data_IF_586778122603
#
_entry.id   IF_586778122603
#
_cell.length_a   1.000
_cell.length_b   1.000
_cell.length_c   1.000
_cell.angle_alpha   90.00
_cell.angle_beta   90.00
_cell.angle_gamma   90.00
#
_symmetry.space_group_name_H-M   'P 1'
#
loop_
_entity.id
_entity.type
_entity.pdbx_description
1 polymer ?
#
# COMPACT_ATOMS: atom_id res chain seq x y z
N UNK A 1 16.93 4.59 -16.35
CA UNK A 1 16.47 3.20 -16.41
C UNK A 1 15.21 3.65 -15.46
N UNK A 2 14.38 3.65 -16.04
CA UNK A 2 13.05 3.83 -15.32
C UNK A 2 12.70 2.17 -14.62
N UNK A 3 12.84 1.87 -13.83
CA UNK A 3 11.90 0.32 -13.44
C UNK A 3 10.36 0.71 -13.29
N UNK A 4 9.66 0.99 -13.22
CA UNK A 4 8.40 0.81 -13.42
C UNK A 4 8.10 -0.47 -12.78
N UNK A 5 8.25 -0.89 -11.26
CA UNK A 5 7.98 -2.22 -10.95
C UNK A 5 6.74 -2.06 -10.44
N UNK A 6 5.51 -2.63 -10.90
CA UNK A 6 4.43 -3.53 -10.90
C UNK A 6 4.72 -4.12 -9.96
N UNK A 7 4.01 -3.89 -8.48
CA UNK A 7 3.95 -5.18 -7.27
C UNK A 7 2.27 -5.18 -7.69
N UNK A 8 2.40 -6.90 -7.16
CA UNK A 8 1.00 -7.63 -7.02
C UNK A 8 1.07 -8.27 -5.30
N UNK A 9 0.02 -7.97 -4.87
CA UNK A 9 -0.11 -8.28 -3.19
C UNK A 9 -1.53 -8.74 -3.00
N UNK A 10 -1.72 -10.18 -2.66
CA UNK A 10 -2.50 -10.87 -2.44
C UNK A 10 -2.99 -11.40 -1.16
N UNK A 11 -4.08 -10.86 -0.86
CA UNK A 11 -4.51 -11.39 0.74
C UNK A 11 -5.98 -11.34 0.97
N UNK A 12 -6.31 -12.10 2.08
CA UNK A 12 -7.62 -12.75 2.26
C UNK A 12 -8.39 -11.52 3.05
N UNK A 13 -9.71 -11.60 2.58
CA UNK A 13 -10.90 -10.89 3.00
C UNK A 13 -10.99 -11.14 4.74
N UNK A 14 -10.90 -9.86 5.67
CA UNK A 14 -10.59 -10.00 7.00
C UNK A 14 -9.17 -10.33 7.89
N UNK A 15 -8.56 -10.14 6.54
CA UNK A 15 -6.59 -10.48 7.33
C UNK A 15 -5.99 -8.66 7.02
N UNK A 16 -4.89 -8.35 7.91
CA UNK A 16 -3.99 -7.61 7.83
C UNK A 16 -2.90 -7.96 6.62
N UNK A 17 -2.91 -6.56 6.35
CA UNK A 17 -1.64 -6.73 4.57
C UNK A 17 -0.82 -5.59 4.71
N UNK A 18 0.50 -5.73 4.27
CA UNK A 18 1.00 -4.65 3.77
C UNK A 18 1.24 -4.53 2.54
N UNK A 19 1.31 -2.83 1.99
CA UNK A 19 1.37 -2.81 0.77
C UNK A 19 3.35 -2.30 0.44
N UNK A 20 4.09 -2.48 -0.06
CA UNK A 20 5.43 -2.73 0.61
C UNK A 20 5.19 -1.23 -0.62
N UNK A 21 6.47 -0.59 0.60
CA UNK A 21 6.89 0.73 -0.75
C UNK A 21 7.75 0.97 0.15
N UNK A 22 9.24 1.35 -0.72
CA UNK A 22 10.03 2.09 0.09
C UNK A 22 11.20 3.30 -0.71
N UNK A 23 11.54 4.38 0.37
CA UNK A 23 11.88 5.47 -0.36
C UNK A 23 13.80 4.93 -1.26
N UNK A 24 13.72 5.51 -2.10
CA UNK A 24 15.20 5.12 -2.37
C UNK A 24 16.25 5.79 -1.90
N UNK A 25 17.30 5.29 -1.60
CA UNK A 25 18.18 6.27 -0.93
C UNK A 25 18.48 6.10 0.61
N UNK A 26 17.50 5.96 1.07
CA UNK A 26 16.76 5.75 2.74
C UNK A 26 17.45 7.70 3.25
N UNK A 27 16.51 8.44 2.49
CA UNK A 27 16.95 9.85 2.56
C UNK A 27 15.63 10.23 3.17
N UNK A 28 15.56 11.30 3.86
CA UNK A 28 14.46 11.83 4.91
C UNK A 28 13.07 12.16 3.45
N UNK A 29 12.04 11.66 4.19
CA UNK A 29 10.91 11.39 3.54
C UNK A 29 10.13 12.96 4.11
N UNK A 30 9.66 13.64 2.99
CA UNK A 30 9.25 15.43 3.06
C UNK A 30 7.42 14.95 3.09
N UNK A 31 7.07 13.94 2.31
CA UNK A 31 5.57 13.71 2.00
C UNK A 31 5.63 12.54 1.19
N UNK A 32 4.99 11.75 2.39
CA UNK A 32 4.06 10.67 1.72
C UNK A 32 3.06 10.44 1.65
N UNK A 33 2.20 9.79 -0.03
CA UNK A 33 0.89 9.72 -0.74
C UNK A 33 1.03 8.49 -0.62
N UNK A 34 -0.31 8.07 0.10
CA UNK A 34 -1.24 6.96 -0.67
C UNK A 34 -2.11 7.41 -1.04
N UNK A 35 -2.60 6.84 -2.14
CA UNK A 35 -3.51 6.87 -3.37
C UNK A 35 -3.97 6.22 -3.89
N UNK A 36 -5.19 5.74 -4.12
CA UNK A 36 -5.81 5.26 -5.37
C UNK A 36 -6.35 5.94 -6.12
N UNK A 37 -6.30 5.32 -7.55
CA UNK A 37 -6.79 5.92 -8.62
C UNK A 37 -8.74 6.25 -9.23
N UNK A 38 -9.11 5.15 -8.31
CA UNK A 38 -10.37 5.30 -7.83
C UNK A 38 -11.31 6.20 -7.38
N UNK A 39 -10.68 6.63 -5.81
CA UNK A 39 -10.84 7.84 -4.88
C UNK A 39 -10.57 9.09 -5.35
N UNK A 40 -10.42 9.73 -6.96
CA UNK A 40 -10.52 11.16 -6.36
C UNK A 40 -9.35 11.63 -5.86
N UNK A 41 -9.54 12.86 -5.22
CA UNK A 41 -8.65 13.64 -4.35
C UNK A 41 -7.93 12.89 -3.24
N UNK A 42 -9.05 12.47 -2.29
CA UNK A 42 -8.57 12.08 -0.71
C UNK A 42 -7.64 10.65 -1.06
N UNK A 43 -6.91 10.86 -0.08
CA UNK A 43 -5.67 10.14 0.37
C UNK A 43 -6.35 8.43 1.32
N UNK A 44 -5.42 7.69 0.73
CA UNK A 44 -5.75 6.42 1.85
C UNK A 44 -4.73 6.94 2.82
N UNK A 45 -4.03 7.36 2.74
CA UNK A 45 -2.90 7.89 3.62
C UNK A 45 -2.09 8.76 3.05
N UNK A 46 -2.09 10.15 4.35
CA UNK A 46 -1.21 11.16 3.78
C UNK A 46 0.00 11.21 5.11
N UNK A 47 1.12 12.25 4.48
CA UNK A 47 2.15 12.31 5.71
C UNK A 47 3.03 13.53 5.88
N UNK A 48 2.95 14.45 6.28
CA UNK A 48 3.68 15.24 5.84
C UNK A 48 3.90 16.54 7.36
N UNK A 49 5.04 17.31 7.53
CA UNK A 49 5.05 18.10 8.37
C UNK A 49 4.88 17.05 9.81
N UNK A 50 5.84 15.65 9.36
CA UNK A 50 6.04 15.30 10.49
C UNK A 50 5.08 14.50 11.00
N UNK A 51 3.87 14.02 10.83
CA UNK A 51 2.70 13.62 10.99
C UNK A 51 1.89 12.87 10.00
N UNK A 52 0.90 12.51 10.10
CA UNK A 52 -0.08 11.12 9.63
C UNK A 52 -0.99 12.48 9.86
N UNK A 53 -1.49 13.18 8.38
CA UNK A 53 -2.68 13.49 8.30
C UNK A 53 -4.19 13.11 7.92
N UNK A 54 -4.81 12.91 9.60
CA UNK A 54 -6.50 12.52 9.47
C UNK A 54 -7.33 12.90 8.83
N UNK A 55 -7.23 14.13 8.63
CA UNK A 55 -8.34 15.57 8.19
C UNK A 55 -9.02 15.26 6.65
N UNK A 56 -7.62 14.75 6.15
CA UNK A 56 -8.05 14.86 4.38
C UNK A 56 -7.77 12.92 3.73
N UNK A 57 -7.70 12.26 5.26
CA UNK A 57 -8.07 11.04 5.09
C UNK A 57 -9.54 10.45 4.24
N UNK A 58 -9.56 9.38 3.87
CA UNK A 58 -10.48 9.29 2.85
C UNK A 58 -11.33 8.02 4.03
N UNK A 59 -12.75 8.36 4.15
CA UNK A 59 -13.71 7.57 5.24
C UNK A 59 -13.49 6.06 5.24
N UNK A 60 -13.45 5.39 4.42
CA UNK A 60 -13.15 4.00 4.07
C UNK A 60 -11.99 3.00 4.89
N UNK A 61 -10.90 4.40 4.91
CA UNK A 61 -9.48 3.96 5.57
C UNK A 61 -9.44 4.37 7.34
N UNK A 62 -10.11 4.96 7.65
CA UNK A 62 -9.97 5.70 8.77
C UNK A 62 -10.06 4.26 9.65
N UNK A 63 -9.24 4.55 10.89
CA UNK A 63 -8.78 3.67 11.77
C UNK A 63 -8.61 2.16 11.06
N UNK A 64 -8.12 2.44 9.47
CA UNK A 64 -7.71 0.98 8.94
C UNK A 64 -6.35 1.03 8.72
N UNK A 65 -5.80 2.44 8.41
CA UNK A 65 -4.30 2.01 8.12
C UNK A 65 -3.66 2.46 8.63
N UNK A 66 -2.12 2.74 8.71
CA UNK A 66 -1.23 3.10 9.43
C UNK A 66 0.59 3.20 8.66
N UNK A 67 1.65 3.16 8.88
CA UNK A 67 2.61 3.37 8.20
C UNK A 67 3.07 2.01 8.76
N UNK A 68 4.16 0.66 8.19
CA UNK A 68 4.50 -0.30 8.89
C UNK A 68 6.06 0.21 10.04
N UNK A 69 6.71 0.85 9.57
CA UNK A 69 7.11 1.91 10.22
C UNK A 69 6.81 3.29 10.66
N UNK A 70 6.39 3.50 11.45
CA UNK A 70 6.04 5.19 11.64
C UNK A 70 7.50 5.73 11.57
N UNK A 71 8.81 5.88 11.80
CA UNK A 71 10.00 6.09 12.05
C UNK A 71 10.68 6.27 10.69
N UNK A 72 9.80 5.68 9.85
CA UNK A 72 10.71 5.45 8.67
C UNK A 72 11.90 4.91 8.39
N UNK A 73 12.44 3.92 9.08
CA UNK A 73 13.76 3.82 8.99
C UNK A 73 14.21 2.93 7.84
N UNK A 74 15.68 3.36 7.43
CA UNK A 74 16.07 2.75 6.15
C UNK A 74 14.70 2.62 5.03
N UNK A 75 13.76 4.07 5.08
CA UNK A 75 13.16 4.08 3.73
C UNK A 75 11.81 3.69 3.63
N UNK A 76 11.70 2.62 4.04
CA UNK A 76 10.25 1.97 4.80
C UNK A 76 9.53 2.42 5.21
N UNK A 77 8.39 2.81 4.13
CA UNK A 77 6.97 3.63 4.05
C UNK A 77 5.98 2.61 3.47
N UNK A 78 5.98 1.37 3.50
CA UNK A 78 4.89 0.28 3.42
C UNK A 78 3.55 0.82 4.28
N UNK A 79 2.44 0.74 3.38
CA UNK A 79 1.02 0.68 4.65
C UNK A 79 0.94 -0.53 5.09
N UNK A 80 0.62 -0.12 5.97
CA UNK A 80 -0.41 -1.33 7.07
C UNK A 80 -1.87 -0.89 6.64
N UNK A 81 -3.09 -1.97 5.91
CA UNK A 81 -4.04 -2.21 5.66
C UNK A 81 -5.03 -3.23 6.50
N UNK A 82 -5.67 -2.94 7.46
CA UNK A 82 -6.86 -3.83 8.29
C UNK A 82 -7.65 -4.12 8.11
N UNK A 83 -8.08 -5.12 8.50
CA UNK A 83 -9.34 -5.57 8.22
C UNK A 83 -9.95 -5.69 6.96
N UNK A 84 -9.15 -6.38 5.38
CA UNK A 84 -9.41 -6.17 4.22
C UNK A 84 -10.53 -6.53 4.06
N UNK A 85 -11.13 -6.05 2.93
CA UNK A 85 -12.63 -5.87 2.35
C UNK A 85 -12.49 -6.53 1.18
N UNK A 86 -13.40 -6.77 -0.03
CA UNK A 86 -13.65 -6.72 -1.28
C UNK A 86 -13.43 -5.69 -2.31
N UNK A 87 -13.74 -4.37 -1.19
CA UNK A 87 -13.47 -2.96 -1.84
C UNK A 87 -12.37 -2.55 -1.44
N UNK A 88 -11.54 -3.13 -1.24
CA UNK A 88 -10.53 -2.90 -0.85
C UNK A 88 -9.23 -2.88 -1.80
N UNK A 89 -9.60 -3.77 -2.92
CA UNK A 89 -9.27 -4.01 -4.24
C UNK A 89 -8.98 -2.96 -5.27
N UNK A 90 -7.79 -2.81 -5.92
CA UNK A 90 -7.23 -2.17 -6.93
C UNK A 90 -5.74 -1.36 -6.58
N UNK A 91 -5.72 -0.69 -7.68
CA UNK A 91 -4.26 -0.07 -7.22
C UNK A 91 -4.09 1.30 -6.44
N UNK A 92 -3.07 0.93 -5.69
CA UNK A 92 -2.34 1.93 -5.04
C UNK A 92 -1.03 2.38 -5.14
N UNK A 93 -1.15 3.88 -5.20
CA UNK A 93 0.31 4.58 -5.81
C UNK A 93 0.69 5.59 -4.12
N UNK A 94 1.73 4.66 -4.20
CA UNK A 94 2.69 4.98 -2.85
C UNK A 94 3.69 6.21 -3.78
N UNK A 95 3.39 7.59 -3.11
CA UNK A 95 4.48 8.63 -3.76
C UNK A 95 4.96 9.25 -3.00
N UNK A 96 6.26 9.31 -2.98
CA UNK A 96 7.42 9.53 -2.32
C UNK A 96 8.03 10.85 -2.85
N UNK A 97 8.23 11.99 -1.70
CA UNK A 97 8.78 13.36 -2.05
C UNK A 97 9.56 13.38 -1.19
N UNK A 98 10.86 13.60 -1.23
CA UNK A 98 12.88 13.63 -0.39
C UNK A 98 12.91 14.85 -1.33
N UNK A 99 13.98 15.66 -0.18
CA UNK A 99 15.11 16.33 -0.80
C UNK A 99 16.15 16.13 -1.42
N UNK A 100 16.13 16.88 -2.53
CA UNK A 100 17.53 16.49 -3.30
C UNK A 100 18.30 18.02 -3.32
N UNK A 101 19.49 18.00 -4.24
CA UNK A 101 20.40 19.28 -3.54
C UNK A 101 19.89 19.95 -4.94
N UNK A 102 19.18 21.53 -4.26
CA UNK A 102 18.26 22.16 -5.16
C UNK A 102 17.29 21.93 -5.89
N UNK A 103 16.62 21.05 -5.71
CA UNK A 103 15.15 20.35 -5.86
C UNK A 103 14.53 19.25 -5.14
N UNK A 104 13.04 19.09 -5.33
CA UNK A 104 12.50 18.10 -4.96
C UNK A 104 12.63 16.25 -6.00
N UNK A 105 13.05 15.48 -5.27
CA UNK A 105 12.92 13.87 -6.00
C UNK A 105 11.65 13.33 -5.42
N UNK A 106 10.93 12.90 -6.47
CA UNK A 106 9.62 12.51 -6.66
C UNK A 106 9.82 11.13 -7.06
N UNK A 107 9.36 10.34 -6.33
CA UNK A 107 9.37 8.63 -6.64
C UNK A 107 7.87 8.07 -6.58
N UNK A 108 7.44 6.82 -7.36
CA UNK A 108 6.09 6.63 -7.57
C UNK A 108 6.10 5.24 -7.59
N UNK A 109 5.51 3.90 -6.52
CA UNK A 109 5.82 3.18 -6.65
C UNK A 109 3.91 2.27 -7.18
N UNK A 110 3.73 1.56 -7.90
CA UNK A 110 2.10 1.15 -8.29
C UNK A 110 2.17 -0.80 -7.55
N UNK A 111 0.89 -0.45 -6.89
CA UNK A 111 1.09 -1.61 -6.07
C UNK A 111 -0.35 -1.92 -6.18
N UNK A 112 -1.34 -3.34 -6.63
CA UNK A 112 -2.06 -3.86 -7.31
C UNK A 112 -2.35 -5.19 -5.97
N UNK A 113 -3.49 -4.39 -5.32
CA UNK A 113 -3.84 -5.42 -4.31
C UNK A 113 -4.96 -6.26 -4.90
N UNK A 114 -4.99 -7.79 -4.82
CA UNK A 114 -5.65 -8.88 -5.05
C UNK A 114 -6.02 -8.80 -3.56
N UNK A 115 -7.58 -9.11 -3.61
CA UNK A 115 -8.47 -9.44 -2.09
C UNK A 115 -8.89 -10.56 -2.99
N UNK A 116 -8.60 -11.66 -2.20
CA UNK A 116 -9.66 -13.20 -2.36
C UNK A 116 -10.47 -13.75 -1.24
N UNK A 117 -11.47 -14.01 -1.40
CA UNK A 117 -12.64 -14.46 -0.57
C UNK A 117 -12.91 -16.06 -0.60
N UNK A 118 -13.10 -16.75 0.28
CA UNK A 118 -13.46 -18.45 0.50
C UNK A 118 -14.05 -18.80 -0.48
N UNK A 119 -13.62 -19.71 -1.55
CA UNK A 119 -14.54 -20.44 -2.62
C UNK A 119 -14.49 -19.12 -4.08
N UNK A 120 -13.62 -17.98 -3.77
CA UNK A 120 -13.35 -17.20 -5.28
C UNK A 120 -12.21 -17.92 -6.33
N UNK A 121 -12.56 -17.59 -7.51
CA UNK A 121 -11.13 -18.51 -8.02
C UNK A 121 -10.52 -16.82 -8.47
N UNK A 122 -9.56 -17.44 -8.47
CA UNK A 122 -8.66 -16.40 -8.81
C UNK A 122 -8.15 -16.58 -10.43
N UNK A 123 -8.57 -15.22 -11.39
CA UNK A 123 -8.41 -15.22 -12.84
C UNK A 123 -6.82 -15.81 -12.85
N UNK A 124 -6.94 -17.43 -13.86
CA UNK A 124 -5.27 -17.36 -14.47
C UNK A 124 -4.59 -18.78 -13.64
N UNK A 125 -5.26 -19.28 -12.37
CA UNK A 125 -4.80 -20.16 -11.71
C UNK A 125 -6.19 -21.11 -11.79
N UNK A 126 -5.85 -22.61 -12.29
CA UNK A 126 -7.08 -23.70 -12.28
C UNK A 126 -6.54 -24.11 -10.32
N UNK A 127 -6.49 -23.77 -9.76
CA UNK A 127 -6.57 -24.04 -8.36
C UNK A 127 -7.54 -23.61 -7.33
N UNK A 128 -8.05 -24.57 -7.19
CA UNK A 128 -9.10 -24.73 -5.99
C UNK A 128 -8.56 -24.66 -4.34
N UNK A 129 -8.98 -22.92 -3.69
CA UNK A 129 -8.60 -23.87 -2.49
C UNK A 129 -9.09 -23.99 -1.75
N UNK A 130 -8.51 -25.60 -1.63
CA UNK A 130 -8.91 -25.97 -0.35
C UNK A 130 -8.89 -25.62 0.86
N UNK A 131 -9.90 -25.88 1.31
CA UNK A 131 -10.24 -25.10 3.38
C UNK A 131 -9.03 -25.58 3.95
N UNK A 132 -8.27 -26.25 3.71
CA UNK A 132 -6.99 -26.32 4.51
C UNK A 132 -5.41 -26.46 4.06
N UNK A 133 -5.18 -26.10 3.29
CA UNK A 133 -4.23 -25.03 2.66
C UNK A 133 -4.16 -24.04 2.73
N UNK A 134 -3.32 -23.46 3.73
CA UNK A 134 -2.75 -21.99 4.13
C UNK A 134 -2.20 -21.53 2.76
N UNK A 135 -2.19 -20.90 2.08
CA UNK A 135 -1.38 -20.27 1.40
C UNK A 135 -0.01 -19.76 2.23
N UNK A 136 0.97 -20.14 1.53
CA UNK A 136 2.34 -19.50 2.31
C UNK A 136 2.70 -18.25 1.81
N UNK A 137 2.54 -17.52 2.40
CA UNK A 137 2.44 -16.11 2.90
C UNK A 137 1.37 -15.31 2.66
N UNK A 138 0.32 -14.94 3.54
CA UNK A 138 -0.35 -14.04 4.21
C UNK A 138 -0.18 -13.11 3.98
N UNK A 139 0.51 -12.13 3.13
CA UNK A 139 1.18 -10.64 3.24
C UNK A 139 2.23 -10.63 2.05
N UNK A 140 1.88 -9.51 1.48
CA UNK A 140 2.92 -9.10 0.82
C UNK A 140 3.93 -8.69 2.05
#
# INVERSE_FOLDING_TARGET
GYQSGFVVCITEVGQETFLPCRSPDNKPVLVLEWRRSDLGSEYVLLYRNDQIDLENQHVMFKDRVDLQDRQMKDGNVSLVLKKVTTDDRGAYECQIIQTETNSRRKTIIIINLIVTSPGELIPGENLFLDQNQQLPGSGC
#
